data_IF_743627661119
#
_entry.id   IF_743627661119
#
_cell.length_a   1.000
_cell.length_b   1.000
_cell.length_c   1.000
_cell.angle_alpha   90.00
_cell.angle_beta   90.00
_cell.angle_gamma   90.00
#
_symmetry.space_group_name_H-M   'P 1'
#
loop_
_entity.id
_entity.type
_entity.pdbx_description
1 polymer ?
#
# COMPACT_ATOMS: atom_id res chain seq x y z
N UNK A 1 31.58 12.33 -39.20
CA UNK A 1 30.60 13.24 -37.95
C UNK A 1 31.97 13.01 -36.80
N UNK A 2 32.43 14.20 -36.06
CA UNK A 2 33.32 14.16 -34.90
C UNK A 2 32.38 13.54 -33.84
N UNK A 3 33.02 12.42 -33.06
CA UNK A 3 32.62 11.65 -31.78
C UNK A 3 32.59 12.80 -30.66
N UNK A 4 31.33 12.27 -29.91
CA UNK A 4 31.03 12.80 -28.96
C UNK A 4 31.44 12.14 -28.10
N UNK A 5 32.60 12.39 -26.56
CA UNK A 5 33.18 11.55 -25.32
C UNK A 5 32.19 12.43 -24.20
N UNK A 6 31.92 11.53 -23.16
CA UNK A 6 31.33 12.29 -22.05
C UNK A 6 32.22 11.64 -20.83
N UNK A 7 32.61 12.80 -20.21
CA UNK A 7 33.12 12.65 -18.45
C UNK A 7 32.26 12.12 -17.23
N UNK A 8 32.91 10.76 -17.21
CA UNK A 8 32.16 9.71 -15.99
C UNK A 8 31.92 11.02 -14.72
N UNK A 9 32.56 11.46 -14.32
CA UNK A 9 32.62 11.99 -12.86
C UNK A 9 31.72 13.25 -13.10
N UNK A 10 32.02 14.55 -13.80
CA UNK A 10 31.42 15.71 -14.18
C UNK A 10 30.41 15.72 -15.24
N UNK A 11 30.40 14.97 -16.31
CA UNK A 11 29.30 15.13 -17.15
C UNK A 11 29.92 16.12 -18.22
N UNK A 12 31.12 16.63 -18.38
CA UNK A 12 31.87 17.33 -19.32
C UNK A 12 31.94 16.68 -20.82
N UNK A 13 31.52 17.39 -22.09
CA UNK A 13 31.28 16.72 -23.27
C UNK A 13 32.27 16.95 -24.02
N UNK A 14 33.09 16.35 -24.94
CA UNK A 14 34.66 16.39 -25.39
C UNK A 14 34.12 15.89 -27.11
N UNK A 15 34.14 16.85 -28.30
CA UNK A 15 34.34 16.75 -29.38
C UNK A 15 35.78 16.16 -30.23
N UNK A 16 35.76 15.22 -30.73
CA UNK A 16 37.09 14.14 -31.00
C UNK A 16 37.26 13.08 -31.22
N UNK A 17 38.06 12.52 -32.29
CA UNK A 17 37.93 10.79 -32.34
C UNK A 17 37.95 10.00 -31.20
N UNK A 18 38.47 11.22 -30.30
CA UNK A 18 39.34 9.95 -28.96
C UNK A 18 39.17 10.96 -27.76
N UNK A 19 38.74 10.69 -26.79
CA UNK A 19 38.94 11.65 -25.62
C UNK A 19 39.99 12.13 -25.19
N UNK A 20 39.84 13.29 -24.78
CA UNK A 20 41.06 14.30 -24.21
C UNK A 20 41.87 13.63 -23.16
N UNK A 21 42.90 13.43 -22.81
CA UNK A 21 44.26 12.95 -21.92
C UNK A 21 43.69 13.65 -20.86
N UNK A 22 43.14 14.65 -20.39
CA UNK A 22 42.45 14.89 -19.03
C UNK A 22 41.55 15.91 -19.19
N UNK A 23 40.60 15.88 -18.10
CA UNK A 23 39.25 16.44 -18.36
C UNK A 23 39.29 17.79 -17.83
N UNK A 24 39.16 18.89 -18.49
CA UNK A 24 39.32 20.20 -18.30
C UNK A 24 38.88 20.97 -16.96
N UNK A 25 37.51 19.86 -16.68
CA UNK A 25 36.58 20.23 -15.75
C UNK A 25 37.33 19.73 -13.81
N UNK A 26 37.47 18.47 -13.99
CA UNK A 26 37.95 17.55 -13.14
C UNK A 26 39.20 16.99 -13.11
N UNK A 27 39.72 16.86 -13.77
CA UNK A 27 41.24 16.02 -13.80
C UNK A 27 41.51 14.99 -14.46
N UNK A 28 40.21 14.20 -14.29
CA UNK A 28 40.14 12.83 -14.79
C UNK A 28 41.22 12.37 -15.79
N UNK A 29 41.73 10.82 -16.04
CA UNK A 29 42.09 10.59 -17.22
C UNK A 29 41.25 10.19 -18.48
N UNK A 30 41.60 9.83 -19.57
CA UNK A 30 40.96 9.35 -20.73
C UNK A 30 40.50 8.59 -20.00
N UNK A 31 40.18 7.59 -19.52
CA UNK A 31 39.51 6.07 -18.64
C UNK A 31 38.18 6.24 -18.13
N UNK A 32 37.85 7.71 -17.78
CA UNK A 32 36.85 8.08 -17.02
C UNK A 32 36.21 8.96 -18.57
N UNK A 33 36.45 8.65 -19.72
CA UNK A 33 35.07 9.08 -20.46
C UNK A 33 34.80 8.07 -21.29
N UNK A 34 33.38 8.15 -21.58
CA UNK A 34 32.72 7.26 -22.34
C UNK A 34 32.36 7.71 -23.96
N UNK A 35 32.11 6.92 -24.77
CA UNK A 35 31.46 7.33 -26.16
C UNK A 35 30.40 7.92 -25.49
N UNK A 36 29.80 8.99 -26.29
CA UNK A 36 28.30 9.66 -26.30
C UNK A 36 27.62 8.96 -27.64
N UNK A 37 27.56 7.66 -27.86
CA UNK A 37 26.60 6.90 -29.01
C UNK A 37 25.38 7.52 -28.97
N UNK A 38 25.16 7.98 -30.37
CA UNK A 38 23.79 8.52 -30.77
C UNK A 38 23.09 7.14 -30.53
N UNK A 39 22.15 7.31 -29.63
CA UNK A 39 21.01 6.55 -29.45
C UNK A 39 20.73 5.63 -30.65
N UNK A 40 20.84 4.13 -30.04
CA UNK A 40 20.14 3.23 -31.20
C UNK A 40 19.06 3.11 -31.27
N UNK A 41 18.55 3.51 -32.34
CA UNK A 41 17.06 4.17 -32.44
C UNK A 41 16.39 2.55 -32.16
N UNK A 42 15.18 3.01 -31.35
CA UNK A 42 14.81 1.94 -30.68
C UNK A 42 14.63 0.56 -31.73
N UNK A 43 15.02 -0.15 -30.86
CA UNK A 43 14.68 -1.48 -31.59
C UNK A 43 13.57 -1.62 -31.27
N UNK A 44 12.44 -1.59 -33.03
CA UNK A 44 10.76 -1.12 -32.54
C UNK A 44 10.44 -2.67 -31.76
N UNK A 45 9.66 -1.97 -30.37
CA UNK A 45 9.67 -2.74 -29.63
C UNK A 45 8.37 -3.85 -30.04
N UNK A 46 8.80 -5.23 -29.83
CA UNK A 46 7.97 -6.36 -29.23
C UNK A 46 7.21 -5.61 -28.19
N UNK A 47 6.05 -5.48 -28.67
CA UNK A 47 5.72 -5.08 -27.12
C UNK A 47 5.54 -6.09 -26.21
N UNK A 48 6.53 -5.76 -25.20
CA UNK A 48 6.33 -6.81 -24.03
C UNK A 48 5.04 -7.22 -23.53
N UNK A 49 4.78 -8.21 -23.38
CA UNK A 49 2.88 -8.92 -23.00
C UNK A 49 2.83 -8.15 -21.94
N UNK A 50 1.61 -7.54 -21.73
CA UNK A 50 1.01 -6.28 -20.41
C UNK A 50 0.94 -7.67 -19.46
N UNK A 51 1.33 -7.47 -17.74
CA UNK A 51 1.49 -8.06 -17.15
C UNK A 51 -0.01 -7.27 -16.08
N UNK A 52 -0.41 -7.92 -15.17
CA UNK A 52 -1.97 -7.77 -14.78
C UNK A 52 -1.75 -8.82 -12.72
N UNK A 53 -1.59 -7.58 -12.15
CA UNK A 53 -1.54 -8.28 -10.96
C UNK A 53 -2.78 -7.88 -10.16
N UNK A 54 -3.44 -9.10 -9.89
CA UNK A 54 -4.90 -9.35 -8.91
C UNK A 54 -4.15 -8.45 -7.31
N UNK A 55 -5.12 -7.42 -6.98
CA UNK A 55 -4.51 -6.64 -5.65
C UNK A 55 -5.15 -7.23 -4.07
N UNK A 56 -5.86 -8.45 -4.79
CA UNK A 56 -6.44 -9.56 -3.72
C UNK A 56 -4.80 -9.77 -2.93
N UNK A 57 -5.26 -10.79 -3.99
CA UNK A 57 -4.42 -12.62 -4.05
C UNK A 57 -2.61 -12.01 -4.61
N UNK A 58 -2.45 -11.20 -5.51
CA UNK A 58 -1.44 -11.51 -6.27
C UNK A 58 -1.15 -12.11 -7.09
N UNK A 59 -1.98 -12.35 -7.47
CA UNK A 59 -1.93 -13.20 -9.13
C UNK A 59 -1.38 -12.48 -10.06
N UNK A 60 -0.70 -13.10 -11.10
CA UNK A 60 -0.15 -12.24 -12.53
C UNK A 60 -0.50 -12.70 -13.13
N UNK A 61 -1.41 -12.15 -14.12
CA UNK A 61 -2.09 -12.64 -15.45
C UNK A 61 -0.70 -12.10 -16.54
N UNK A 62 -0.24 -12.44 -17.91
CA UNK A 62 -0.15 -11.97 -18.74
C UNK A 62 -0.43 -12.30 -20.00
N UNK A 63 -1.16 -11.10 -20.57
CA UNK A 63 -2.35 -10.53 -21.45
C UNK A 63 -2.11 -9.01 -22.01
N UNK A 64 -3.09 -9.14 -23.04
CA UNK A 64 -3.07 -7.46 -23.19
C UNK A 64 -4.45 -6.89 -22.17
N UNK A 65 -5.14 -7.87 -21.72
CA UNK A 65 -6.19 -7.27 -20.50
C UNK A 65 -6.01 -8.38 -19.43
N UNK A 66 -6.66 -7.40 -18.32
CA UNK A 66 -6.80 -9.28 -17.23
C UNK A 66 -8.15 -9.87 -17.41
N UNK A 67 -7.84 -10.92 -16.66
CA UNK A 67 -9.38 -11.97 -16.77
C UNK A 67 -10.68 -11.35 -16.72
N UNK A 68 -11.71 -12.00 -16.58
CA UNK A 68 -12.84 -11.30 -15.78
C UNK A 68 -12.81 -11.35 -14.61
N UNK A 69 -12.56 -13.13 -14.18
CA UNK A 69 -12.25 -13.25 -13.01
C UNK A 69 -10.99 -13.79 -12.39
N UNK A 70 -10.32 -13.59 -11.36
CA UNK A 70 -9.34 -14.20 -10.65
C UNK A 70 -9.16 -15.49 -10.53
N UNK A 71 -8.47 -16.25 -11.22
CA UNK A 71 -8.50 -17.63 -11.17
C UNK A 71 -7.98 -18.28 -9.37
N UNK A 72 -7.59 -17.49 -9.06
CA UNK A 72 -6.79 -17.59 -7.56
C UNK A 72 -7.89 -17.39 -6.31
N UNK A 73 -8.57 -16.25 -6.07
CA UNK A 73 -9.31 -15.55 -5.53
C UNK A 73 -10.83 -15.41 -5.73
N UNK A 74 -11.34 -15.56 -6.92
CA UNK A 74 -12.78 -15.13 -7.52
C UNK A 74 -12.93 -13.49 -7.34
N UNK A 75 -12.25 -12.60 -7.33
CA UNK A 75 -12.50 -11.41 -7.62
C UNK A 75 -12.88 -10.98 -8.97
N UNK A 76 -13.60 -9.88 -9.39
CA UNK A 76 -13.42 -9.37 -10.94
C UNK A 76 -12.51 -8.51 -11.30
N UNK A 77 -12.48 -8.83 -12.61
CA UNK A 77 -11.40 -7.85 -12.97
C UNK A 77 -10.87 -6.35 -12.98
N UNK A 78 -12.09 -5.82 -12.01
CA UNK A 78 -11.63 -4.42 -11.47
C UNK A 78 -10.85 -4.43 -10.21
N UNK A 79 -10.61 -6.07 -9.79
CA UNK A 79 -9.57 -6.08 -8.94
C UNK A 79 -7.74 -6.19 -9.54
N UNK A 80 -8.03 -5.67 -10.76
CA UNK A 80 -6.88 -5.84 -11.33
C UNK A 80 -5.77 -5.13 -11.50
N UNK A 81 -4.50 -4.97 -11.20
CA UNK A 81 -3.54 -3.58 -11.55
C UNK A 81 -2.50 -3.80 -12.87
N UNK A 82 -2.33 -3.02 -13.96
CA UNK A 82 -1.33 -3.29 -14.79
C UNK A 82 -0.24 -3.01 -13.43
N UNK A 83 0.66 -4.34 -13.81
CA UNK A 83 1.88 -4.14 -13.87
C UNK A 83 3.05 -3.43 -15.36
N UNK A 84 3.12 -2.02 -14.97
CA UNK A 84 3.77 -1.77 -15.76
C UNK A 84 5.31 -1.59 -15.58
N UNK A 85 6.46 -2.41 -16.30
CA UNK A 85 7.86 -2.11 -15.61
C UNK A 85 8.37 -0.76 -16.46
N UNK A 86 7.35 0.06 -17.12
CA UNK A 86 7.62 1.44 -17.60
C UNK A 86 6.99 2.10 -16.97
N UNK A 87 8.16 3.00 -16.11
CA UNK A 87 8.22 4.43 -15.34
C UNK A 87 7.70 5.44 -17.00
N UNK A 88 6.73 5.68 -16.65
CA UNK A 88 6.14 6.63 -17.82
C UNK A 88 6.92 7.95 -17.22
N UNK A 89 7.71 8.24 -17.86
CA UNK A 89 8.05 9.98 -17.36
C UNK A 89 7.05 10.50 -17.61
N UNK A 90 6.49 11.26 -16.05
CA UNK A 90 4.89 12.32 -16.37
C UNK A 90 5.34 13.72 -17.55
N UNK A 91 4.28 13.02 -18.78
CA UNK A 91 4.42 13.79 -19.71
C UNK A 91 3.35 14.52 -20.14
N UNK A 92 2.89 15.52 -21.13
CA UNK A 92 1.50 16.23 -21.29
C UNK A 92 0.82 14.44 -22.15
N UNK A 93 1.54 13.95 -23.02
CA UNK A 93 0.89 12.63 -23.64
C UNK A 93 0.36 11.39 -22.45
N UNK A 94 1.37 11.19 -21.43
CA UNK A 94 1.30 10.94 -20.62
C UNK A 94 0.02 10.76 -19.63
N UNK A 95 -0.24 11.93 -19.35
CA UNK A 95 -1.37 12.51 -18.63
C UNK A 95 -2.82 12.59 -19.64
N UNK A 96 -2.85 12.88 -20.92
CA UNK A 96 -3.69 12.60 -21.95
C UNK A 96 -4.28 11.15 -22.08
N UNK A 97 -3.55 10.44 -21.87
CA UNK A 97 -3.15 8.64 -22.24
C UNK A 97 -3.99 7.97 -21.03
N UNK A 98 -4.24 8.82 -19.83
CA UNK A 98 -4.50 7.82 -18.63
C UNK A 98 -5.38 7.28 -18.54
N UNK A 99 -5.93 6.23 -17.96
CA UNK A 99 -7.22 5.41 -17.90
C UNK A 99 -7.55 4.38 -17.20
N UNK A 100 -8.08 3.11 -16.70
CA UNK A 100 -8.60 2.82 -15.49
C UNK A 100 -7.77 2.01 -15.19
N UNK A 101 -6.65 1.11 -16.16
CA UNK A 101 -5.42 0.53 -15.52
C UNK A 101 -4.72 1.66 -14.76
N UNK A 102 -3.63 2.20 -15.63
CA UNK A 102 -2.57 3.27 -14.88
C UNK A 102 -3.77 3.98 -13.39
N UNK A 103 -4.84 4.93 -13.06
CA UNK A 103 -5.10 4.78 -12.52
C UNK A 103 -5.35 4.01 -11.12
N UNK A 104 -5.31 2.85 -11.29
CA UNK A 104 -5.63 1.74 -10.81
C UNK A 104 -3.68 1.59 -9.85
N UNK A 105 -2.75 1.16 -11.09
CA UNK A 105 -1.50 1.60 -10.65
C UNK A 105 -1.34 2.35 -9.47
N UNK A 106 -1.48 3.87 -10.08
CA UNK A 106 -1.31 5.27 -9.22
C UNK A 106 -1.94 5.04 -7.83
N UNK A 107 -2.94 4.23 -7.40
CA UNK A 107 -3.76 3.99 -6.65
C UNK A 107 -3.00 2.75 -5.38
N UNK A 108 -1.82 2.00 -5.98
CA UNK A 108 -1.57 1.20 -5.34
C UNK A 108 -0.13 1.96 -4.97
N UNK A 109 0.36 2.89 -5.22
CA UNK A 109 1.50 3.71 -4.67
C UNK A 109 1.11 4.19 -3.45
N UNK A 110 -0.19 4.25 -3.17
CA UNK A 110 -0.33 5.34 -1.65
C UNK A 110 0.18 4.31 -0.52
N UNK A 111 0.76 5.08 0.27
CA UNK A 111 1.31 4.47 1.92
C UNK A 111 0.10 3.79 3.04
N UNK A 112 0.21 3.11 3.47
CA UNK A 112 -0.19 2.35 4.49
C UNK A 112 -0.16 1.82 5.49
N UNK A 113 -0.32 2.10 6.75
CA UNK A 113 -0.25 0.94 8.08
C UNK A 113 -0.85 0.41 8.00
N UNK A 114 -0.67 -1.12 8.91
CA UNK A 114 -1.92 -2.26 8.72
C UNK A 114 -2.23 -2.22 10.40
N UNK A 115 -3.48 -2.49 10.44
CA UNK A 115 -3.87 -2.15 11.64
C UNK A 115 -5.33 -3.37 12.27
N UNK A 116 -5.16 -3.80 13.07
CA UNK A 116 -6.64 -4.58 14.03
C UNK A 116 -7.75 -3.80 14.73
N UNK A 117 -8.54 -3.11 13.78
CA UNK A 117 -9.73 -2.42 13.86
C UNK A 117 -10.49 -3.48 15.08
N UNK A 118 -11.00 -3.32 15.86
CA UNK A 118 -11.84 -3.64 16.61
C UNK A 118 -12.95 -3.41 17.27
N UNK A 119 -14.01 -3.87 17.65
CA UNK A 119 -15.71 -3.31 18.19
C UNK A 119 -16.12 -4.59 18.95
N UNK A 120 -16.99 -4.26 19.70
CA UNK A 120 -18.22 -4.68 20.63
C UNK A 120 -19.90 -4.55 20.19
N UNK A 121 -20.43 -5.41 20.51
CA UNK A 121 -21.46 -5.51 20.01
C UNK A 121 -22.34 -6.52 21.27
N UNK A 122 -22.95 -6.23 21.97
CA UNK A 122 -24.03 -7.25 22.86
C UNK A 122 -23.03 -8.04 23.93
N UNK A 123 -21.80 -8.03 23.93
CA UNK A 123 -20.99 -8.00 24.88
C UNK A 123 -20.07 -9.13 24.07
N UNK A 124 -20.46 -8.97 23.03
CA UNK A 124 -19.47 -9.94 21.94
C UNK A 124 -18.42 -9.09 21.24
N UNK A 125 -17.22 -9.92 21.19
CA UNK A 125 -16.22 -8.68 20.86
C UNK A 125 -16.07 -9.08 18.97
N UNK A 126 -15.42 -8.29 18.37
CA UNK A 126 -14.95 -9.16 16.92
C UNK A 126 -13.57 -7.67 16.01
N UNK A 127 -13.10 -8.35 15.28
CA UNK A 127 -11.74 -7.60 14.49
C UNK A 127 -11.78 -7.67 13.12
N UNK A 128 -10.77 -6.91 12.74
CA UNK A 128 -10.70 -6.85 11.06
C UNK A 128 -9.18 -6.39 10.97
N UNK A 129 -8.65 -7.11 10.03
CA UNK A 129 -7.03 -6.31 9.68
C UNK A 129 -7.71 -4.86 8.57
N UNK A 130 -7.38 -4.13 8.75
CA UNK A 130 -7.64 -2.90 7.67
C UNK A 130 -5.88 -1.53 7.55
N UNK A 131 -5.82 -1.40 6.54
CA UNK A 131 -4.80 -0.49 5.82
C UNK A 131 -5.57 1.17 6.37
N UNK A 132 -6.72 1.17 5.70
CA UNK A 132 -7.59 2.59 5.65
C UNK A 132 -7.97 3.38 7.23
N UNK A 133 -6.78 3.52 7.46
CA UNK A 133 -6.66 4.38 9.06
C UNK A 133 -5.90 5.74 8.82
N UNK A 134 -6.70 6.83 9.07
CA UNK A 134 -5.89 8.09 8.95
C UNK A 134 -6.59 8.96 10.02
N UNK A 135 -5.34 9.72 10.75
CA UNK A 135 -5.49 11.07 11.60
C UNK A 135 -6.26 11.72 10.37
N UNK A 136 -6.95 12.60 11.28
CA UNK A 136 -8.04 13.48 10.71
C UNK A 136 -7.59 15.04 10.90
N UNK A 137 -7.50 15.21 12.49
CA UNK A 137 -7.59 16.76 13.38
C UNK A 137 -6.66 16.59 14.40
N UNK A 138 -6.04 17.44 14.79
CA UNK A 138 -5.10 17.72 16.15
C UNK A 138 -6.33 17.89 17.17
N UNK A 139 -7.13 19.05 17.25
CA UNK A 139 -8.35 19.78 18.03
C UNK A 139 -8.69 19.74 17.56
N UNK A 140 -10.29 18.95 17.86
CA UNK A 140 -10.38 18.08 18.86
C UNK A 140 -9.41 16.51 18.00
N UNK A 141 -8.38 15.52 18.97
CA UNK A 141 -7.98 14.64 18.25
C UNK A 141 -9.30 13.61 17.46
N UNK A 142 -8.93 13.26 16.08
CA UNK A 142 -9.85 12.74 15.33
C UNK A 142 -9.26 11.82 14.36
N UNK A 143 -9.48 10.48 13.77
CA UNK A 143 -9.14 9.75 13.01
C UNK A 143 -10.07 9.43 12.22
N UNK A 144 -10.01 9.35 10.89
CA UNK A 144 -10.83 8.17 9.76
C UNK A 144 -10.51 6.73 9.88
N UNK A 145 -11.94 5.40 9.59
CA UNK A 145 -11.38 4.51 9.24
C UNK A 145 -12.24 4.22 8.40
N UNK A 146 -11.93 3.48 7.17
CA UNK A 146 -12.86 2.88 6.40
C UNK A 146 -13.13 1.63 6.28
N UNK A 147 -14.37 1.44 6.51
CA UNK A 147 -14.96 -0.29 6.71
C UNK A 147 -15.35 -0.72 5.38
N UNK A 148 -15.32 -2.31 5.37
CA UNK A 148 -16.49 -2.77 4.09
C UNK A 148 -17.64 -2.77 5.14
N UNK A 149 -18.59 -2.75 4.20
CA UNK A 149 -20.38 -2.89 4.91
C UNK A 149 -20.35 -4.21 4.96
N UNK A 150 -19.90 -5.53 4.36
CA UNK A 150 -20.32 -6.67 4.47
C UNK A 150 -19.08 -7.13 5.53
N UNK A 151 -18.23 -6.65 6.39
CA UNK A 151 -17.35 -7.00 7.52
C UNK A 151 -18.34 -6.87 8.76
N UNK A 152 -18.06 -7.71 9.71
CA UNK A 152 -18.80 -8.21 10.81
C UNK A 152 -18.18 -6.84 11.58
N UNK A 153 -17.01 -6.57 11.97
CA UNK A 153 -16.70 -5.75 12.57
C UNK A 153 -16.93 -4.02 12.18
N UNK A 154 -17.58 -3.90 11.13
CA UNK A 154 -18.12 -2.94 10.27
C UNK A 154 -19.64 -3.00 11.60
N UNK A 155 -20.72 -3.70 11.08
CA UNK A 155 -21.53 -3.73 11.73
C UNK A 155 -21.94 -3.62 13.67
N UNK A 156 -20.54 -4.15 14.21
CA UNK A 156 -20.06 -4.02 15.91
C UNK A 156 -20.01 -2.67 15.58
N UNK A 157 -19.07 -1.72 14.88
CA UNK A 157 -18.95 -0.11 14.57
C UNK A 157 -20.02 0.65 15.03
N UNK A 158 -21.03 0.32 13.93
CA UNK A 158 -22.28 1.02 13.29
C UNK A 158 -23.15 0.78 14.81
N UNK A 159 -23.41 -0.16 15.28
CA UNK A 159 -24.24 -0.46 16.56
C UNK A 159 -23.59 0.03 18.03
N UNK A 160 -22.46 0.17 18.09
CA UNK A 160 -21.79 0.54 18.98
C UNK A 160 -21.37 1.92 19.47
N UNK A 161 -21.08 2.69 17.99
CA UNK A 161 -20.42 4.11 18.27
C UNK A 161 -18.71 3.74 18.60
N UNK A 162 -18.09 2.58 19.08
CA UNK A 162 -17.04 2.44 19.09
C UNK A 162 -16.03 1.68 19.13
N UNK A 163 -14.32 1.95 18.42
CA UNK A 163 -13.35 1.29 18.13
C UNK A 163 -12.26 1.68 18.71
N UNK A 164 -11.97 0.16 18.50
CA UNK A 164 -10.11 0.03 18.74
C UNK A 164 -9.31 0.03 17.81
N UNK A 165 -7.95 0.59 17.78
CA UNK A 165 -6.98 0.34 16.73
C UNK A 165 -5.69 -0.44 17.20
N UNK A 166 -5.50 -1.38 16.66
CA UNK A 166 -4.19 -2.19 17.15
C UNK A 166 -3.52 -1.87 16.18
N UNK A 167 -2.24 -0.95 16.46
CA UNK A 167 -1.02 -0.91 15.04
C UNK A 167 0.02 -2.23 15.46
N UNK A 168 -0.09 -2.86 14.15
CA UNK A 168 0.55 -4.52 14.08
C UNK A 168 2.06 -4.04 13.36
N UNK A 169 3.16 -4.60 14.42
CA UNK A 169 4.45 -4.97 14.20
C UNK A 169 4.67 -4.95 13.06
N UNK A 170 5.60 -5.35 12.43
CA UNK A 170 6.31 -5.25 11.15
C UNK A 170 6.06 -6.98 11.30
N UNK A 171 6.57 -7.96 12.39
CA UNK A 171 6.85 -9.41 12.36
C UNK A 171 5.12 -9.79 12.27
N UNK A 172 4.74 -9.34 12.67
CA UNK A 172 2.98 -9.77 12.70
C UNK A 172 2.13 -10.04 11.25
N UNK A 173 2.72 -10.69 10.64
CA UNK A 173 2.27 -11.01 9.01
C UNK A 173 0.93 -11.99 8.98
N UNK A 174 1.04 -12.94 10.16
CA UNK A 174 0.21 -13.85 10.28
C UNK A 174 -1.17 -13.01 10.96
N UNK A 175 -1.22 -11.90 11.54
CA UNK A 175 -2.25 -11.16 11.88
C UNK A 175 -2.97 -11.34 11.18
N UNK A 176 -2.46 -9.98 10.19
CA UNK A 176 -3.28 -9.90 8.90
C UNK A 176 -3.54 -10.97 8.32
N UNK A 177 -3.30 -12.25 7.92
CA UNK A 177 -4.33 -13.47 7.71
C UNK A 177 -5.12 -13.61 8.57
N UNK A 178 -4.58 -13.54 9.49
CA UNK A 178 -6.13 -14.25 10.90
C UNK A 178 -7.16 -13.17 11.00
N UNK A 179 -6.92 -11.75 10.68
CA UNK A 179 -7.79 -10.71 10.78
C UNK A 179 -8.49 -10.71 9.87
N UNK A 180 -8.01 -10.83 8.79
CA UNK A 180 -8.28 -10.17 7.64
C UNK A 180 -9.02 -11.31 6.48
N UNK A 181 -8.71 -12.89 6.32
CA UNK A 181 -9.20 -13.40 5.69
C UNK A 181 -10.08 -14.90 6.00
N UNK A 182 -10.53 -14.29 7.21
CA UNK A 182 -11.55 -14.99 7.89
C UNK A 182 -12.85 -14.28 8.87
N UNK A 183 -14.34 -14.43 8.57
CA UNK A 183 -15.31 -13.81 8.89
C UNK A 183 -15.52 -14.35 10.58
N UNK A 184 -15.76 -12.62 11.29
CA UNK A 184 -16.29 -13.26 12.66
C UNK A 184 -17.61 -13.84 13.12
N UNK A 185 -18.42 -13.84 11.84
CA UNK A 185 -19.80 -14.99 11.90
C UNK A 185 -19.51 -16.28 11.86
N UNK A 186 -18.16 -16.95 11.57
CA UNK A 186 -18.23 -17.96 11.42
C UNK A 186 -17.08 -18.41 12.33
N UNK A 187 -16.05 -17.73 12.76
CA UNK A 187 -15.08 -18.26 13.86
C UNK A 187 -14.50 -16.93 14.79
N UNK A 188 -14.72 -17.44 15.74
CA UNK A 188 -14.21 -16.40 16.72
C UNK A 188 -12.56 -16.21 16.59
N UNK A 189 -12.37 -14.78 16.48
CA UNK A 189 -10.57 -14.58 16.13
C UNK A 189 -9.80 -14.32 17.21
N UNK A 190 -10.85 -14.24 18.77
CA UNK A 190 -10.15 -13.66 19.73
C UNK A 190 -9.54 -14.61 20.63
N UNK A 191 -10.24 -16.01 20.43
CA UNK A 191 -10.23 -17.36 21.21
C UNK A 191 -8.59 -17.85 21.69
N UNK A 192 -7.55 -17.41 20.64
CA UNK A 192 -5.90 -18.10 20.35
C UNK A 192 -5.39 -16.33 20.84
N UNK A 193 -5.85 -15.47 20.89
CA UNK A 193 -5.20 -13.89 20.67
C UNK A 193 -5.25 -13.18 21.66
N UNK A 194 -4.00 -12.95 22.68
CA UNK A 194 -3.92 -12.56 23.66
C UNK A 194 -4.87 -11.15 23.12
N UNK A 195 -5.41 -10.48 24.08
CA UNK A 195 -6.12 -9.01 24.89
C UNK A 195 -6.35 -8.42 25.81
N UNK A 196 -6.16 -7.15 25.68
CA UNK A 196 -6.81 -6.53 26.61
C UNK A 196 -8.15 -6.16 26.53
N UNK A 197 -9.25 -5.63 27.15
CA UNK A 197 -10.25 -5.13 27.29
C UNK A 197 -9.54 -3.70 27.31
N UNK A 198 -10.27 -2.61 26.73
CA UNK A 198 -10.12 -1.31 26.35
C UNK A 198 -11.28 -0.09 27.60
N UNK A 199 -11.32 0.62 27.48
CA UNK A 199 -11.94 1.68 28.15
C UNK A 199 -13.38 1.44 27.87
N UNK A 200 -13.38 1.36 26.32
CA UNK A 200 -14.61 1.29 25.73
C UNK A 200 -15.08 -0.35 25.35
N UNK A 201 -14.74 -0.98 25.99
CA UNK A 201 -14.81 -2.27 25.85
C UNK A 201 -14.34 -3.02 25.06
N UNK A 202 -13.73 -2.43 23.85
CA UNK A 202 -13.34 -2.97 22.39
C UNK A 202 -11.63 -4.21 23.16
N UNK A 203 -11.77 -5.12 22.47
CA UNK A 203 -10.29 -5.73 22.51
C UNK A 203 -9.71 -5.35 21.89
N UNK A 204 -8.25 -4.97 23.26
CA UNK A 204 -6.88 -4.48 21.92
C UNK A 204 -5.66 -5.42 22.31
N UNK A 205 -5.55 -6.02 21.04
CA UNK A 205 -4.09 -6.19 20.89
C UNK A 205 -3.07 -6.26 21.99
N UNK A 206 -2.86 -7.21 23.22
CA UNK A 206 -1.50 -7.21 23.64
C UNK A 206 -0.27 -6.68 22.94
N UNK A 207 -0.01 -7.73 21.87
CA UNK A 207 1.21 -7.79 21.26
C UNK A 207 0.66 -6.78 20.22
N UNK A 208 0.91 -5.34 20.12
CA UNK A 208 1.05 -4.42 19.77
C UNK A 208 1.72 -3.13 19.65
N UNK A 209 2.37 -2.28 18.69
CA UNK A 209 3.00 -1.36 18.65
C UNK A 209 2.18 -0.03 19.56
N UNK A 210 1.03 0.10 19.36
CA UNK A 210 0.54 1.36 20.01
C UNK A 210 -1.14 0.62 19.88
N UNK A 211 -2.07 1.61 20.82
CA UNK A 211 -3.03 1.22 20.44
C UNK A 211 -3.85 2.54 20.33
N UNK A 212 -5.20 2.96 20.13
CA UNK A 212 -6.11 4.10 20.05
C UNK A 212 -7.86 3.44 20.41
N UNK A 213 -8.01 4.16 20.93
CA UNK A 213 -9.93 4.04 21.20
C UNK A 213 -10.36 5.16 20.66
N UNK A 214 -11.38 4.95 19.95
CA UNK A 214 -12.22 5.91 19.49
C UNK A 214 -13.70 6.09 19.74
N UNK A 215 -14.18 7.29 19.79
CA UNK A 215 -16.07 7.24 19.65
C UNK A 215 -16.52 7.87 18.17
N UNK A 216 -17.48 7.06 17.75
CA UNK A 216 -17.61 7.30 16.17
C UNK A 216 -18.51 8.67 16.57
N UNK A 217 -18.50 9.50 15.52
CA UNK A 217 -19.91 10.73 15.02
C UNK A 217 -20.88 10.21 14.45
N UNK A 218 -21.90 10.28 14.61
CA UNK A 218 -22.47 9.76 13.51
C UNK A 218 -22.69 10.45 12.82
N UNK A 219 -23.06 11.86 13.09
CA UNK A 219 -23.09 12.68 12.04
C UNK A 219 -22.18 12.87 10.70
N UNK A 220 -20.87 12.36 11.41
CA UNK A 220 -19.57 12.46 10.50
C UNK A 220 -19.10 11.07 9.64
N UNK A 221 -20.24 10.07 9.57
CA UNK A 221 -20.17 8.77 9.19
C UNK A 221 -20.04 8.90 7.97
N UNK A 222 -19.72 9.06 7.31
CA UNK A 222 -19.90 8.64 5.33
C UNK A 222 -20.43 7.65 4.51
N UNK A 223 -21.62 7.56 3.91
CA UNK A 223 -21.67 6.23 2.60
C UNK A 223 -20.53 6.32 1.62
N UNK A 224 -19.72 5.86 1.54
CA UNK A 224 -18.58 5.84 0.47
C UNK A 224 -19.01 4.50 -0.87
N UNK A 225 -19.87 3.91 -1.16
CA UNK A 225 -20.52 3.06 -1.44
C UNK A 225 -20.48 1.62 -0.63
N UNK A 226 -19.23 0.66 -0.97
CA UNK A 226 -19.31 -0.60 -0.69
C UNK A 226 -18.58 -0.44 0.82
N UNK A 227 -18.31 0.44 0.92
CA UNK A 227 -17.60 1.07 2.51
C UNK A 227 -18.57 2.01 2.85
N UNK A 228 -18.39 2.25 4.55
CA UNK A 228 -18.30 3.34 5.32
C UNK A 228 -16.84 3.88 5.95
N UNK A 229 -17.08 5.54 5.51
CA UNK A 229 -15.82 5.99 6.30
C UNK A 229 -16.50 6.69 7.74
N UNK A 230 -15.40 5.91 8.83
CA UNK A 230 -15.79 6.50 10.33
C UNK A 230 -15.32 7.67 10.67
N UNK A 231 -16.02 8.55 10.88
CA UNK A 231 -15.15 9.79 11.59
C UNK A 231 -14.77 9.38 13.17
N UNK A 232 -13.98 9.29 13.91
CA UNK A 232 -14.34 9.00 15.48
C UNK A 232 -13.30 9.77 16.45
N UNK A 233 -13.77 10.62 17.60
CA UNK A 233 -12.92 11.77 18.21
C UNK A 233 -12.31 10.61 18.95
N UNK A 234 -10.58 10.20 19.17
CA UNK A 234 -9.96 9.73 19.39
C UNK A 234 -10.03 10.15 21.45
N UNK A 235 -10.03 9.07 22.14
CA UNK A 235 -10.47 9.11 23.94
C UNK A 235 -9.48 8.38 24.67
N UNK A 236 -8.62 7.76 24.18
CA UNK A 236 -7.39 7.29 24.77
C UNK A 236 -6.43 6.48 23.65
N UNK A 237 -4.80 6.62 23.97
CA UNK A 237 -4.04 5.73 23.61
C UNK A 237 -2.82 5.79 23.66
N UNK A 238 -1.75 5.03 23.76
CA UNK A 238 -0.32 4.28 24.76
C UNK A 238 0.49 3.68 22.91
N UNK A 239 1.93 4.34 22.80
CA UNK A 239 3.02 3.76 22.57
C UNK A 239 3.04 2.49 23.59
N UNK A 240 3.45 1.08 23.14
CA UNK A 240 3.13 -0.18 23.81
C UNK A 240 4.88 -0.78 23.50
N UNK A 241 4.79 -0.91 22.55
CA UNK A 241 6.44 -0.70 21.68
C UNK A 241 6.97 0.09 21.41
N UNK A 242 8.43 -0.42 21.39
CA UNK A 242 9.43 0.48 20.23
C UNK A 242 9.55 -0.56 19.16
N UNK A 243 8.92 -1.91 18.98
CA UNK A 243 9.56 -2.46 17.65
C UNK A 243 8.45 -1.46 16.29
N UNK A 244 8.94 -1.85 14.76
CA UNK A 244 8.68 -0.89 14.20
C UNK A 244 7.18 -1.19 13.61
N UNK A 245 6.39 -0.28 13.00
CA UNK A 245 5.02 -1.27 12.56
C UNK A 245 5.34 -1.47 11.48
N UNK A 246 4.36 -2.45 10.96
CA UNK A 246 4.03 -3.02 9.92
C UNK A 246 3.48 -2.01 8.83
N UNK A 247 4.33 -1.45 7.59
CA UNK A 247 3.47 -1.54 6.23
C UNK A 247 2.55 -2.18 5.49
N UNK A 248 1.70 -1.55 4.84
CA UNK A 248 1.02 -2.34 4.08
C UNK A 248 1.63 -2.89 2.68
N UNK A 249 3.09 -2.03 2.51
CA UNK A 249 4.10 -2.26 1.33
C UNK A 249 4.78 -2.82 1.87
N UNK A 250 5.57 -3.15 2.83
CA UNK A 250 6.39 -4.36 3.41
C UNK A 250 5.81 -5.78 3.65
N UNK A 251 3.94 -5.83 3.90
CA UNK A 251 3.36 -6.95 4.03
C UNK A 251 3.26 -7.62 2.17
N UNK A 252 3.09 -6.87 1.57
CA UNK A 252 2.87 -6.92 0.21
C UNK A 252 4.62 -8.02 -0.21
N UNK A 253 5.61 -6.86 -0.04
CA UNK A 253 6.59 -7.80 -0.30
C UNK A 253 7.18 -8.89 0.36
N UNK A 254 6.91 -9.12 1.99
CA UNK A 254 7.12 -10.10 2.31
C UNK A 254 5.90 -11.79 1.62
N UNK A 255 4.97 -11.44 1.13
CA UNK A 255 3.68 -11.89 0.96
C UNK A 255 4.44 -12.78 -0.64
N UNK A 256 4.65 -12.01 -1.37
CA UNK A 256 5.76 -12.26 -2.49
C UNK A 256 7.13 -13.20 -2.22
N UNK A 257 7.46 -12.80 -1.41
CA UNK A 257 8.64 -13.78 -1.39
C UNK A 257 8.35 -15.21 -0.74
N UNK A 258 7.66 -15.41 0.21
CA UNK A 258 7.11 -16.69 -0.08
C UNK A 258 6.01 -17.83 -0.82
N UNK A 259 6.23 -17.35 -2.05
CA UNK A 259 5.55 -18.13 -3.25
C UNK A 259 6.72 -18.20 -4.05
#
# INVERSE_FOLDING_TARGET
MMKKWVCNVCGYIHEGEQPPDVCPVCGVGPEEFRLLEDKPEKPTSAKSAKRWKCTVCDYIHVGDAPPDVCPLCGVGKEYFVLLSDEIASLTRESLANSNAATVRSALDTISYGLYIVSSIKDNKINGQCANTVAQLTIEPCRIAVCLNKRNLTHEYVMASGVLAISVLREDQIDMVRHFGFQSGRTKDKFTEIPYLTGRLGCPILQDCVAYIEAKVLPDKTVDVGTHTLFVADVIAGQVASKLAPLTYRFYQEQKNKAK
#
